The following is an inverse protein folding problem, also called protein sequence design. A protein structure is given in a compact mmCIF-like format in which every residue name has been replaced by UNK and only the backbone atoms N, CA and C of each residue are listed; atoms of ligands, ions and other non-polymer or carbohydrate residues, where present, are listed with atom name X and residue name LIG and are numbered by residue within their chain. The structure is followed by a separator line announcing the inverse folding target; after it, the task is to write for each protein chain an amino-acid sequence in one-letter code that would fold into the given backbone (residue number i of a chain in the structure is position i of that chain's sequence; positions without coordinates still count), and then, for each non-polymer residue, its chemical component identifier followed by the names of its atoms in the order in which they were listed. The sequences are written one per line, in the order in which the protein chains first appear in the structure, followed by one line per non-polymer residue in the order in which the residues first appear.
data_IF_325273767323
#
_entry.id   IF_325273767323
#
_cell.length_a   1.000
_cell.length_b   1.000
_cell.length_c   1.000
_cell.angle_alpha   90.00
_cell.angle_beta   90.00
_cell.angle_gamma   90.00
#
_symmetry.space_group_name_H-M   'P 1'
#
loop_
_entity.id
_entity.type
_entity.pdbx_description
1 polymer ?
#
# COMPACT_ATOMS: atom_id res chain seq x y z
N UNK A 1 15.52 6.13 -19.30
CA UNK A 1 14.12 5.64 -19.49
C UNK A 1 14.44 4.90 -17.82
N UNK A 2 13.39 4.88 -17.59
CA UNK A 2 12.93 4.49 -15.93
C UNK A 2 13.35 2.92 -16.07
N UNK A 3 13.16 2.71 -15.01
CA UNK A 3 13.83 1.18 -14.71
C UNK A 3 12.36 0.58 -13.98
N UNK A 4 11.72 -0.18 -14.99
CA UNK A 4 10.98 -1.08 -15.09
C UNK A 4 10.33 -2.04 -13.71
N UNK A 5 10.01 -2.24 -12.88
CA UNK A 5 9.96 -2.67 -11.50
C UNK A 5 8.82 -3.70 -11.46
N UNK A 6 7.69 -3.55 -12.00
CA UNK A 6 6.63 -4.50 -11.65
C UNK A 6 6.28 -4.78 -13.55
N UNK A 7 5.87 -5.76 -13.82
CA UNK A 7 5.14 -6.27 -14.72
C UNK A 7 4.04 -7.24 -14.40
N UNK A 8 3.05 -7.06 -15.40
CA UNK A 8 1.90 -7.83 -15.11
C UNK A 8 1.11 -8.36 -16.72
N UNK A 9 1.40 -9.39 -17.02
CA UNK A 9 0.82 -9.67 -18.03
C UNK A 9 -0.15 -11.02 -18.27
N UNK A 10 -1.49 -11.01 -18.86
CA UNK A 10 -2.62 -11.13 -19.45
C UNK A 10 -3.08 -11.85 -17.77
N UNK A 11 -3.15 -11.17 -16.71
CA UNK A 11 -3.52 -11.17 -15.33
C UNK A 11 -5.01 -11.70 -15.34
N UNK A 12 -5.90 -12.64 -14.79
CA UNK A 12 -7.08 -13.07 -15.22
C UNK A 12 -7.32 -13.61 -13.17
N UNK A 13 -8.58 -13.72 -13.21
CA UNK A 13 -8.68 -13.87 -11.47
C UNK A 13 -10.66 -13.77 -11.70
N UNK A 14 -10.78 -14.96 -11.12
CA UNK A 14 -12.55 -15.10 -10.84
C UNK A 14 -12.77 -15.57 -9.05
N UNK A 15 -13.98 -15.50 -8.59
CA UNK A 15 -14.31 -14.96 -7.42
C UNK A 15 -15.57 -16.39 -7.82
N UNK A 16 -15.35 -17.83 -7.01
CA UNK A 16 -16.31 -18.13 -7.72
C UNK A 16 -16.85 -18.61 -8.93
N UNK A 17 -17.95 -18.54 -9.23
CA UNK A 17 -18.36 -18.48 -11.07
C UNK A 17 -18.24 -17.51 -11.25
N UNK A 18 -18.43 -16.09 -10.95
CA UNK A 18 -17.82 -14.90 -11.59
C UNK A 18 -16.54 -14.02 -12.05
N UNK A 19 -16.35 -14.02 -12.99
CA UNK A 19 -14.80 -13.58 -13.43
C UNK A 19 -15.30 -11.75 -13.13
N UNK A 20 -14.10 -11.56 -12.28
CA UNK A 20 -13.36 -10.32 -12.05
C UNK A 20 -13.03 -9.40 -12.99
N UNK A 21 -12.00 -10.00 -13.31
CA UNK A 21 -10.69 -9.35 -14.22
C UNK A 21 -10.50 -10.74 -15.47
N UNK A 22 -10.05 -10.07 -16.63
CA UNK A 22 -9.43 -11.30 -17.16
C UNK A 22 -7.80 -9.87 -18.19
N UNK A 23 -7.36 -10.95 -19.05
CA UNK A 23 -6.42 -10.19 -20.14
C UNK A 23 -5.42 -8.70 -19.20
N UNK A 24 -5.42 -8.58 -17.71
CA UNK A 24 -4.97 -6.88 -17.86
C UNK A 24 -3.82 -7.30 -17.53
N UNK A 25 -3.44 -6.56 -18.33
CA UNK A 25 -1.58 -6.10 -18.91
C UNK A 25 -1.37 -4.63 -18.22
N UNK A 26 -0.51 -4.27 -17.43
CA UNK A 26 0.20 -3.22 -16.76
C UNK A 26 1.63 -3.37 -16.90
N UNK A 27 2.44 -2.47 -16.43
CA UNK A 27 3.95 -2.24 -16.01
C UNK A 27 4.08 -1.14 -14.96
N UNK A 28 4.42 -1.10 -14.09
CA UNK A 28 4.79 0.22 -12.67
C UNK A 28 6.44 0.49 -13.26
N UNK A 29 6.67 1.20 -13.33
CA UNK A 29 8.27 2.01 -13.64
C UNK A 29 8.77 2.55 -11.88
N UNK A 30 9.99 2.50 -11.75
CA UNK A 30 10.35 3.50 -10.71
C UNK A 30 9.95 4.90 -10.64
N UNK A 31 9.87 5.25 -9.41
CA UNK A 31 9.18 6.96 -9.38
C UNK A 31 7.26 6.84 -10.02
N UNK A 32 7.12 6.04 -10.26
CA UNK A 32 6.14 6.39 -10.54
C UNK A 32 4.40 5.20 -9.84
N UNK A 33 3.22 5.78 -9.95
CA UNK A 33 2.08 5.15 -9.06
C UNK A 33 0.99 4.63 -10.37
N UNK A 34 0.34 3.56 -10.10
CA UNK A 34 -0.87 2.81 -10.34
C UNK A 34 -1.85 2.90 -9.82
N UNK A 35 -3.16 4.02 -10.59
CA UNK A 35 -4.36 4.32 -9.50
C UNK A 35 -5.30 3.39 -10.36
N UNK A 36 -5.60 2.16 -9.67
CA UNK A 36 -6.89 1.05 -9.96
C UNK A 36 -7.91 1.41 -9.93
N UNK A 37 -8.82 2.36 -10.63
CA UNK A 37 -10.28 3.01 -11.08
C UNK A 37 -11.52 1.84 -11.18
N UNK A 38 -12.25 1.84 -10.71
CA UNK A 38 -13.54 1.12 -11.17
C UNK A 38 -15.10 0.54 -9.77
N UNK A 39 -15.89 0.09 -10.18
CA UNK A 39 -17.26 0.16 -9.31
C UNK A 39 -16.69 -0.52 -8.41
N UNK A 40 -17.45 -0.74 -7.30
CA UNK A 40 -17.68 -1.38 -5.96
C UNK A 40 -17.80 -3.18 -6.36
N UNK A 41 -17.13 -3.75 -6.21
CA UNK A 41 -16.61 -5.30 -6.39
C UNK A 41 -16.67 -5.28 -7.97
N UNK A 42 -15.39 -4.31 -8.32
CA UNK A 42 -15.06 -4.88 -9.56
C UNK A 42 -13.55 -5.55 -9.91
N UNK A 43 -13.66 -6.02 -8.64
CA UNK A 43 -11.96 -7.32 -8.67
C UNK A 43 -11.07 -6.14 -7.42
N UNK A 44 -11.02 -4.49 -7.36
CA UNK A 44 -9.46 -3.67 -7.25
C UNK A 44 -8.39 -4.32 -6.18
N UNK A 45 -9.68 -4.29 -5.27
CA UNK A 45 -8.84 -5.67 -4.34
C UNK A 45 -8.53 -6.91 -4.40
N UNK A 46 -8.70 -7.74 -5.05
CA UNK A 46 -8.55 -8.90 -5.84
C UNK A 46 -7.50 -8.33 -6.32
N UNK A 47 -7.59 -7.58 -7.52
CA UNK A 47 -6.19 -7.46 -8.59
C UNK A 47 -4.93 -7.00 -7.60
N UNK A 48 -5.29 -6.13 -5.99
CA UNK A 48 -4.56 -5.76 -5.54
C UNK A 48 -3.71 -7.17 -4.79
N UNK A 49 -4.52 -7.82 -4.40
CA UNK A 49 -3.94 -9.03 -3.34
C UNK A 49 -3.45 -10.11 -4.36
N UNK A 50 -3.92 -10.15 -5.55
CA UNK A 50 -3.20 -10.96 -6.67
C UNK A 50 -1.54 -10.43 -6.80
N UNK A 51 -1.52 -9.39 -7.49
CA UNK A 51 -0.21 -8.71 -7.34
C UNK A 51 0.41 -9.07 -6.29
N UNK A 52 0.15 -8.78 -4.79
CA UNK A 52 0.76 -9.02 -3.66
C UNK A 52 1.11 -10.69 -3.37
N UNK A 53 0.53 -11.67 -4.51
CA UNK A 53 0.47 -12.92 -3.97
C UNK A 53 0.00 -13.74 -3.10
N UNK A 54 -1.00 -12.78 -2.80
CA UNK A 54 -1.95 -12.94 -1.34
C UNK A 54 -3.15 -13.68 -2.26
N UNK A 55 -3.59 -13.91 -3.24
CA UNK A 55 -4.56 -14.31 -3.89
C UNK A 55 -3.79 -14.94 -5.27
N UNK A 56 -4.13 -16.49 -5.62
CA UNK A 56 -3.42 -16.86 -6.82
C UNK A 56 -4.24 -16.49 -7.80
N UNK A 57 -4.10 -16.12 -9.38
CA UNK A 57 -4.38 -16.15 -10.03
C UNK A 57 -5.16 -17.39 -10.78
N UNK A 58 -6.16 -17.17 -12.07
CA UNK A 58 -6.46 -18.05 -12.56
C UNK A 58 -5.63 -18.42 -14.22
N UNK A 59 -5.37 -17.04 -14.74
CA UNK A 59 -4.48 -16.89 -15.35
C UNK A 59 -3.68 -16.09 -15.54
N UNK A 60 -2.06 -15.70 -16.58
CA UNK A 60 -1.18 -14.47 -16.28
C UNK A 60 -0.17 -14.65 -15.36
N UNK A 61 0.89 -14.07 -15.38
CA UNK A 61 1.86 -13.41 -14.37
C UNK A 61 2.47 -12.25 -13.38
N UNK A 62 2.79 -12.40 -12.69
CA UNK A 62 3.26 -10.62 -11.77
C UNK A 62 4.91 -10.79 -12.03
N UNK A 63 5.62 -10.25 -12.81
CA UNK A 63 7.17 -10.25 -12.48
C UNK A 63 7.58 -8.59 -11.36
N UNK A 64 8.58 -9.20 -10.87
CA UNK A 64 9.21 -7.92 -10.17
C UNK A 64 10.85 -8.04 -10.59
N UNK A 65 11.21 -6.66 -10.66
CA UNK A 65 12.22 -6.62 -11.77
C UNK A 65 12.68 -7.88 -12.29
N UNK A 66 11.90 -7.72 -13.78
CA UNK A 66 12.12 -9.13 -14.28
C UNK A 66 11.67 -10.83 -13.94
N UNK A 67 12.12 -10.53 -12.61
CA UNK A 67 11.83 -11.94 -12.15
C UNK A 67 10.36 -12.24 -11.57
N UNK A 68 10.39 -13.37 -11.03
CA UNK A 68 8.94 -13.89 -10.79
C UNK A 68 9.11 -13.69 -9.50
N UNK A 69 7.19 -13.71 -9.14
CA UNK A 69 7.15 -13.41 -7.33
C UNK A 69 8.19 -14.60 -6.99
N UNK A 70 8.72 -13.95 -5.85
CA UNK A 70 9.70 -15.01 -4.31
C UNK A 70 9.68 -14.17 -3.64
N UNK A 71 10.98 -14.90 -2.61
CA UNK A 71 11.07 -14.55 -1.22
C UNK A 71 11.32 -12.59 -1.58
N UNK A 72 12.62 -12.45 -1.98
CA UNK A 72 12.84 -11.44 -2.35
C UNK A 72 11.63 -10.51 -2.47
N UNK A 73 10.74 -10.73 -3.78
CA UNK A 73 9.40 -9.78 -3.58
C UNK A 73 9.12 -9.59 -2.21
N UNK A 74 8.53 -10.55 -1.26
CA UNK A 74 8.08 -10.20 -0.51
C UNK A 74 8.69 -9.59 0.13
N UNK A 75 9.82 -9.28 0.93
CA UNK A 75 10.79 -8.52 1.14
C UNK A 75 10.77 -7.10 0.62
N UNK A 76 10.86 -6.48 -0.18
CA UNK A 76 10.36 -5.49 -1.17
C UNK A 76 9.00 -4.55 -0.95
N UNK A 77 7.85 -5.24 -0.42
CA UNK A 77 6.63 -4.94 -0.65
C UNK A 77 5.99 -4.70 0.49
N UNK A 78 5.39 -3.56 0.18
CA UNK A 78 4.52 -2.87 1.84
C UNK A 78 2.91 -3.22 1.16
N UNK A 79 2.63 -3.85 1.93
CA UNK A 79 1.15 -3.91 1.56
C UNK A 79 0.12 -3.54 2.86
N UNK A 80 -0.88 -3.11 2.35
CA UNK A 80 -1.83 -1.70 3.27
C UNK A 80 -2.96 -1.64 2.56
N UNK A 81 -4.03 -3.09 3.46
CA UNK A 81 -4.93 -3.04 3.06
C UNK A 81 -6.13 -2.72 3.52
N UNK A 82 -7.55 -2.51 3.21
CA UNK A 82 -8.63 -1.98 3.72
C UNK A 82 -9.17 -1.62 4.98
N UNK A 83 -8.83 -2.71 5.82
CA UNK A 83 -7.99 -2.38 7.26
C UNK A 83 -7.18 -2.57 7.57
N UNK A 84 -6.65 -1.44 8.86
CA UNK A 84 -5.46 -1.40 8.99
C UNK A 84 -4.86 -2.33 9.88
N UNK A 85 -3.53 -2.99 9.72
CA UNK A 85 -3.24 -4.42 10.17
C UNK A 85 -2.72 -3.85 11.84
N UNK A 86 -3.50 -3.75 12.70
CA UNK A 86 -2.89 -2.73 14.07
C UNK A 86 -3.51 -4.02 14.64
N UNK A 87 -2.70 -4.61 15.68
CA UNK A 87 -3.67 -5.75 16.90
C UNK A 87 -3.87 -4.57 18.05
N UNK A 88 -5.14 -5.22 18.55
CA UNK A 88 -6.16 -4.18 19.45
C UNK A 88 -5.48 -4.14 20.76
N UNK A 89 -4.25 -5.14 20.92
CA UNK A 89 -3.75 -5.55 22.49
C UNK A 89 -2.38 -4.77 22.69
N UNK A 90 -1.94 -4.74 21.67
CA UNK A 90 -1.00 -3.40 21.46
C UNK A 90 -0.90 -2.05 21.28
N UNK A 91 0.27 -1.32 21.44
CA UNK A 91 -0.25 0.01 21.64
C UNK A 91 0.42 0.09 20.34
N UNK A 92 -0.01 1.99 19.88
CA UNK A 92 0.33 2.39 19.13
C UNK A 92 1.99 1.97 18.49
N UNK A 93 3.06 2.37 19.55
CA UNK A 93 4.41 1.89 19.41
C UNK A 93 4.83 0.82 19.37
N UNK A 94 3.82 -0.32 20.19
CA UNK A 94 4.26 -1.68 19.79
C UNK A 94 3.51 -2.38 18.58
N UNK A 95 2.84 -1.67 17.91
CA UNK A 95 2.57 -1.86 16.67
C UNK A 95 3.14 -1.53 15.40
N UNK A 96 3.88 -0.42 15.63
CA UNK A 96 4.68 -0.12 14.77
C UNK A 96 6.01 -0.84 14.62
N UNK A 97 6.45 -0.98 16.31
CA UNK A 97 7.69 -2.09 16.01
C UNK A 97 7.70 -3.13 15.86
N UNK A 98 6.58 -4.08 16.11
CA UNK A 98 6.20 -5.30 15.47
C UNK A 98 6.09 -5.33 13.81
N UNK A 99 5.57 -4.22 13.39
CA UNK A 99 4.90 -4.40 11.97
C UNK A 99 6.41 -4.11 11.13
N UNK A 100 7.40 -3.19 11.45
CA UNK A 100 8.44 -3.16 11.37
C UNK A 100 9.91 -4.21 10.82
N UNK A 101 9.31 -4.99 12.53
CA UNK A 101 10.25 -6.24 12.68
C UNK A 101 10.31 -6.91 11.95
N UNK A 102 9.01 -7.37 11.40
CA UNK A 102 8.31 -8.42 10.25
C UNK A 102 8.93 -7.77 9.26
N UNK A 103 8.84 -6.92 9.10
CA UNK A 103 9.19 -6.12 7.47
C UNK A 103 10.85 -6.71 7.17
N UNK A 104 11.77 -6.97 8.20
CA UNK A 104 13.20 -6.75 8.57
C UNK A 104 13.97 -5.64 8.57
N UNK A 105 13.03 -4.73 9.48
CA UNK A 105 13.09 -3.21 9.06
C UNK A 105 13.51 -2.82 10.43
N UNK A 106 14.69 -2.25 10.96
CA UNK A 106 15.37 -1.62 11.94
C UNK A 106 15.35 -0.48 12.14
N UNK A 107 14.16 0.13 13.31
CA UNK A 107 14.02 1.61 12.93
C UNK A 107 14.17 1.84 14.39
N UNK A 108 15.31 3.04 14.77
CA UNK A 108 15.53 3.68 15.41
C UNK A 108 14.57 4.39 16.38
N UNK A 109 14.24 4.44 17.94
CA UNK A 109 12.91 4.41 18.79
C UNK A 109 12.69 6.13 18.75
N UNK A 110 13.63 7.24 18.30
CA UNK A 110 13.46 8.22 18.39
C UNK A 110 12.96 8.86 16.76
N UNK A 111 13.26 7.86 15.67
CA UNK A 111 12.81 7.95 14.48
C UNK A 111 11.03 7.63 14.49
N UNK A 112 10.80 6.49 15.28
CA UNK A 112 9.48 5.85 15.61
C UNK A 112 8.39 7.12 16.18
N UNK A 113 9.09 7.65 16.98
CA UNK A 113 8.80 8.95 17.54
C UNK A 113 8.33 10.03 17.03
N UNK A 114 8.94 10.36 16.08
CA UNK A 114 8.80 11.34 15.27
C UNK A 114 7.65 10.93 14.28
N UNK A 115 7.46 9.91 13.79
CA UNK A 115 6.66 9.66 13.13
C UNK A 115 4.99 9.42 13.76
N UNK A 116 5.01 9.37 14.86
CA UNK A 116 4.00 8.93 15.58
C UNK A 116 3.83 10.36 16.30
N UNK A 117 4.66 11.41 16.03
CA UNK A 117 4.48 12.97 16.40
C UNK A 117 3.75 13.46 15.01
N UNK A 118 4.04 13.28 13.40
CA UNK A 118 3.65 13.49 12.82
C UNK A 118 2.36 13.38 12.04
N UNK A 119 2.04 11.84 12.84
CA UNK A 119 0.24 11.51 12.79
C UNK A 119 -0.24 11.84 14.16
N UNK A 120 0.20 12.48 14.75
CA UNK A 120 -0.62 12.97 16.02
C UNK A 120 -1.50 11.88 16.96
N UNK A 121 -0.06 10.92 17.04
CA UNK A 121 -0.60 9.83 17.94
C UNK A 121 0.75 9.59 18.92
N UNK A 122 1.49 10.61 19.17
CA UNK A 122 2.93 10.88 20.12
C UNK A 122 2.26 10.62 21.76
N UNK A 123 1.23 11.67 21.69
CA UNK A 123 0.78 11.30 23.28
C UNK A 123 -0.27 10.11 23.71
N UNK A 124 -0.23 9.57 22.68
CA UNK A 124 -0.96 8.39 22.55
C UNK A 124 -0.34 6.66 22.60
N UNK A 125 0.78 6.94 22.30
CA UNK A 125 1.79 5.84 21.67
C UNK A 125 2.05 4.63 22.36
N UNK A 126 1.65 4.79 23.97
CA UNK A 126 1.70 3.98 25.12
C UNK A 126 -0.19 2.94 25.00
N UNK A 127 -1.03 3.73 24.83
CA UNK A 127 -2.16 2.94 25.00
C UNK A 127 -2.75 2.15 23.52
N UNK A 128 -3.16 0.82 24.47
CA UNK A 128 -3.25 -0.26 23.49
C UNK A 128 -4.26 0.46 22.32
N UNK A 129 -4.24 -0.08 20.55
CA UNK A 129 -5.23 0.30 19.85
C UNK A 129 -6.70 -0.18 19.86
N UNK A 130 -6.79 -1.15 21.13
CA UNK A 130 -8.54 -1.38 21.01
C UNK A 130 -9.32 0.47 21.56
N UNK A 131 -8.22 1.20 22.47
CA UNK A 131 -8.76 2.48 22.86
C UNK A 131 -8.88 3.95 22.03
N UNK A 132 -8.32 3.03 20.77
CA UNK A 132 -8.00 4.56 19.74
C UNK A 132 -9.27 4.06 19.24
N UNK A 133 -9.40 5.42 18.39
CA UNK A 133 -10.49 5.55 17.28
C UNK A 133 -10.26 4.59 16.07
N UNK A 134 -11.26 4.87 15.32
CA UNK A 134 -10.62 3.87 14.06
C UNK A 134 -9.63 4.74 12.92
N UNK A 135 -9.72 6.04 12.93
CA UNK A 135 -9.03 6.89 12.35
C UNK A 135 -7.87 7.10 12.64
N UNK A 136 -7.87 6.90 14.54
CA UNK A 136 -6.35 6.75 15.13
C UNK A 136 -5.91 5.69 14.72
N UNK A 137 -6.28 4.47 14.75
CA UNK A 137 -5.54 3.31 14.28
C UNK A 137 -5.18 3.42 12.55
N UNK A 138 -5.83 3.64 11.51
CA UNK A 138 -5.76 4.39 10.49
C UNK A 138 -3.72 5.13 10.69
N UNK A 139 -4.28 6.07 11.56
CA UNK A 139 -2.96 6.69 11.95
C UNK A 139 -1.52 6.04 12.17
N UNK A 140 -1.89 4.98 12.81
CA UNK A 140 -0.47 3.94 12.99
C UNK A 140 -0.34 3.26 11.39
N UNK A 141 -1.38 3.02 10.85
CA UNK A 141 -1.14 2.82 9.58
C UNK A 141 -0.48 3.61 8.77
N UNK A 142 -0.27 4.76 9.05
CA UNK A 142 0.39 6.09 7.91
C UNK A 142 1.80 6.12 8.71
N UNK A 143 1.80 5.59 9.82
CA UNK A 143 3.33 6.16 10.58
C UNK A 143 4.06 4.91 10.18
N UNK A 144 3.57 3.64 9.90
CA UNK A 144 4.04 2.91 9.15
C UNK A 144 4.62 3.01 7.89
N UNK A 145 3.74 3.71 6.81
CA UNK A 145 4.44 4.02 5.54
C UNK A 145 5.80 5.27 5.23
N UNK A 146 5.17 6.22 6.67
CA UNK A 146 6.71 7.57 6.88
C UNK A 146 8.12 6.21 6.87
N UNK A 147 7.88 5.01 7.70
CA UNK A 147 9.64 4.11 8.57
C UNK A 147 9.94 3.17 7.50
N UNK A 148 8.81 2.82 6.50
CA UNK A 148 8.83 1.64 5.95
C UNK A 148 9.41 1.41 4.53
N UNK A 149 10.93 1.19 4.49
CA UNK A 149 11.52 0.92 3.69
C UNK A 149 11.34 0.90 2.05
N UNK A 150 10.38 0.10 2.26
CA UNK A 150 10.01 -1.10 1.44
C UNK A 150 9.43 -0.22 -0.05
N UNK A 151 10.59 -0.62 -1.09
CA UNK A 151 10.61 0.10 -2.68
C UNK A 151 9.22 0.00 -3.44
N UNK A 152 8.51 -1.19 -3.20
CA UNK A 152 7.12 -1.05 -3.71
C UNK A 152 6.24 -1.47 -2.86
N UNK A 153 5.09 0.19 -2.61
CA UNK A 153 3.80 -0.04 -1.74
C UNK A 153 2.79 -0.73 -2.66
N UNK A 154 1.58 -1.24 -1.98
CA UNK A 154 0.33 -1.70 -2.51
C UNK A 154 -0.53 -1.10 -1.81
N UNK A 155 -1.50 -0.35 -1.57
CA UNK A 155 -2.72 0.24 -0.97
C UNK A 155 -3.75 0.05 -1.49
N UNK A 156 -4.83 -0.40 -0.37
CA UNK A 156 -5.95 -0.48 -0.60
C UNK A 156 -6.92 0.52 0.28
N UNK A 157 -7.46 1.55 -0.64
CA UNK A 157 -8.29 2.57 -0.40
C UNK A 157 -7.49 3.78 1.05
N UNK A 158 -6.29 3.87 0.58
CA UNK A 158 -5.74 4.70 1.76
C UNK A 158 -6.17 5.79 2.22
N UNK A 159 -7.15 6.53 1.37
CA UNK A 159 -7.32 7.98 2.15
C UNK A 159 -8.69 7.67 2.76
N UNK A 160 -9.35 6.49 3.03
CA UNK A 160 -10.78 6.21 3.31
C UNK A 160 -10.59 6.48 4.77
N UNK A 161 -11.48 7.19 5.87
CA UNK A 161 -11.33 7.28 7.15
C UNK A 161 -10.22 8.23 7.49
N UNK A 162 -9.14 8.97 7.08
CA UNK A 162 -8.68 9.88 7.28
C UNK A 162 -9.02 10.93 7.14
N UNK A 163 -8.93 11.76 7.95
CA UNK A 163 -8.98 13.62 8.39
C UNK A 163 -8.35 14.54 7.18
N UNK A 164 -8.75 15.34 6.48
CA UNK A 164 -8.04 16.10 5.84
C UNK A 164 -6.69 16.13 5.70
N UNK A 165 -5.83 16.22 7.30
CA UNK A 165 -4.63 16.55 7.89
C UNK A 165 -3.81 15.39 7.74
N UNK A 166 -4.40 13.87 7.35
CA UNK A 166 -3.81 12.80 7.62
C UNK A 166 -3.53 12.33 6.51
N UNK A 167 -4.78 12.89 5.06
CA UNK A 167 -5.02 12.47 3.99
C UNK A 167 -3.88 13.37 2.94
N UNK A 168 -3.09 14.42 3.88
CA UNK A 168 -2.22 15.56 3.17
C UNK A 168 -1.05 15.24 3.04
N UNK A 169 -1.16 14.32 4.99
CA UNK A 169 0.31 13.86 5.12
C UNK A 169 0.95 12.55 4.56
N UNK A 170 -0.33 11.55 4.07
CA UNK A 170 0.17 10.38 3.50
C UNK A 170 0.07 10.74 2.24
N UNK A 171 -0.76 11.65 1.07
CA UNK A 171 -0.24 12.39 -0.17
C UNK A 171 1.43 12.69 -0.06
N UNK A 172 1.94 13.85 1.02
CA UNK A 172 3.12 13.85 0.87
C UNK A 172 4.37 13.10 1.06
N UNK A 173 3.57 11.98 1.53
CA UNK A 173 4.77 10.68 1.80
C UNK A 173 4.91 9.94 0.99
N UNK A 174 4.08 9.66 -0.13
CA UNK A 174 3.32 8.88 -1.50
C UNK A 174 4.33 9.94 -2.24
N UNK A 175 3.82 10.73 -2.44
CA UNK A 175 5.44 11.84 -3.01
C UNK A 175 6.69 11.65 -3.22
N UNK A 176 6.71 11.92 -1.79
CA UNK A 176 8.61 11.43 -1.51
C UNK A 176 8.92 10.42 -1.21
N UNK A 177 8.28 9.17 -1.07
CA UNK A 177 8.23 8.01 -1.67
C UNK A 177 8.66 7.84 -3.44
N UNK A 178 7.29 8.46 -4.28
CA UNK A 178 7.74 7.94 -5.91
C UNK A 178 9.36 8.93 -6.06
N UNK A 179 9.85 10.12 -5.44
CA UNK A 179 11.00 10.92 -5.80
C UNK A 179 12.14 10.14 -5.59
N UNK A 180 12.38 9.30 -4.77
CA UNK A 180 13.10 8.51 -4.42
C UNK A 180 13.14 7.36 -5.02
N UNK A 181 12.65 7.24 -6.20
CA UNK A 181 12.54 5.83 -6.62
C UNK A 181 11.71 4.35 -6.96
N UNK A 182 10.46 5.22 -5.82
CA UNK A 182 9.47 3.83 -4.76
C UNK A 182 8.46 3.85 -5.67
N UNK A 183 7.43 2.87 -5.86
CA UNK A 183 6.30 2.51 -6.48
C UNK A 183 6.00 2.51 -6.52
N UNK A 184 3.93 2.54 -6.73
CA UNK A 184 2.88 2.38 -5.65
C UNK A 184 1.92 1.47 -6.80
N UNK A 185 0.69 0.65 -6.14
CA UNK A 185 -0.14 0.34 -6.59
C UNK A 185 -1.50 1.00 -5.53
N UNK A 186 -2.23 1.37 -6.18
CA UNK A 186 -3.00 1.80 -5.12
C UNK A 186 -4.28 1.68 -5.34
N UNK A 187 -5.49 1.22 -5.18
CA UNK A 187 -7.11 1.42 -5.27
C UNK A 187 -7.32 2.41 -4.85
N UNK A 188 -8.24 3.54 -5.41
CA UNK A 188 -8.87 4.49 -4.62
C UNK A 188 -10.03 5.55 -5.25
N UNK A 189 -10.80 5.94 -4.73
CA UNK A 189 -11.76 6.79 -5.72
C UNK A 189 -11.63 8.01 -5.74
N UNK A 190 -10.67 8.72 -4.78
CA UNK A 190 -10.11 9.78 -4.55
C UNK A 190 -9.39 9.96 -5.67
N UNK A 191 -8.86 11.15 -6.10
CA UNK A 191 -7.98 12.10 -6.84
C UNK A 191 -6.84 12.11 -6.29
N UNK A 192 -5.67 12.15 -6.84
CA UNK A 192 -4.07 11.99 -6.16
C UNK A 192 -3.64 13.15 -6.79
N UNK A 193 -3.88 14.18 -6.02
CA UNK A 193 -2.97 15.63 -6.33
C UNK A 193 -1.17 15.28 -6.61
N UNK A 194 -1.34 14.14 -7.26
CA UNK A 194 0.57 14.37 -7.19
C UNK A 194 0.63 14.97 -8.89
N UNK A 195 1.86 14.85 -9.39
CA UNK A 195 2.49 15.16 -10.85
C UNK A 195 2.22 14.58 -11.78
N UNK A 196 1.30 15.00 -12.87
CA UNK A 196 0.78 14.53 -13.84
C UNK A 196 1.56 13.20 -14.59
N UNK A 197 2.78 13.26 -14.37
CA UNK A 197 3.81 12.88 -15.39
C UNK A 197 4.16 11.31 -14.32
N UNK A 198 3.84 11.05 -13.33
CA UNK A 198 4.08 10.29 -12.42
C UNK A 198 2.71 8.89 -11.87
N UNK A 199 1.60 9.23 -12.24
CA UNK A 199 0.21 8.85 -11.97
C UNK A 199 -0.44 8.39 -13.18
N UNK A 200 -0.38 6.88 -13.21
CA UNK A 200 -1.47 6.29 -14.22
C UNK A 200 -2.21 5.77 -13.85
N UNK A 201 -3.36 5.56 -14.64
CA UNK A 201 -4.38 4.77 -14.39
C UNK A 201 -5.09 3.83 -15.26
N UNK A 202 -5.63 2.65 -14.26
CA UNK A 202 -6.16 1.37 -14.90
C UNK A 202 -7.17 1.41 -14.33
N UNK A 203 -8.69 1.28 -15.24
CA UNK A 203 -9.80 1.06 -15.33
C UNK A 203 -10.43 -0.44 -15.20
N UNK A 204 -10.76 -1.06 -14.14
CA UNK A 204 -11.27 -2.07 -13.93
C UNK A 204 -12.97 -2.51 -14.57
N UNK A 205 -13.57 -2.99 -15.18
CA UNK A 205 -14.81 -3.09 -15.40
C UNK A 205 -15.29 -2.84 -16.20
N UNK A 206 -14.59 -2.14 -17.39
CA UNK A 206 -15.20 -1.41 -18.49
C UNK A 206 -15.65 -2.47 -19.33
#
# INVERSE_FOLDING_TARGET
MSERLLEVSGLACRRGPALLFESIDFTIEAGTALCVRGANGSGKTTLLRTVCGLTRPDAGEVRWRGAARGEAFRGELLYGGHAPAVKDELSAEENLHAALGLAGAEVPRDRMHAALTDVGLFTRRALPARRLSQGQRRRIALARLILDPAPFWVLDEPLTALDDAAQALLLRTLDAHLARGGAALLATHHDLPLANDRVRQLRLGA
#
